data_IF_367033876871
#
_entry.id   IF_367033876871
#
_cell.length_a   1.000
_cell.length_b   1.000
_cell.length_c   1.000
_cell.angle_alpha   90.00
_cell.angle_beta   90.00
_cell.angle_gamma   90.00
#
_symmetry.space_group_name_H-M   'P 1'
#
loop_
_entity.id
_entity.type
_entity.pdbx_description
1 polymer ?
#
# COMPACT_ATOMS: atom_id res chain seq x y z
N UNK A 1 -7.23 28.75 -20.75
CA UNK A 1 -6.80 28.95 -20.88
C UNK A 1 -6.01 29.17 -22.46
N UNK A 2 -5.51 30.23 -23.62
CA UNK A 2 -5.31 29.78 -24.62
C UNK A 2 -3.98 29.06 -25.13
N UNK A 3 -3.59 28.18 -25.23
CA UNK A 3 -2.12 27.25 -25.81
C UNK A 3 -0.96 28.41 -25.67
N UNK A 4 0.40 28.14 -25.03
CA UNK A 4 0.89 29.25 -25.25
C UNK A 4 1.91 28.82 -26.49
N UNK A 5 2.54 29.67 -27.08
CA UNK A 5 3.24 29.88 -28.42
C UNK A 5 4.33 29.47 -27.86
N UNK A 6 5.23 28.54 -29.37
CA UNK A 6 6.36 27.77 -29.22
C UNK A 6 7.34 29.21 -28.60
N UNK A 7 7.42 29.87 -28.99
CA UNK A 7 8.54 31.10 -28.15
C UNK A 7 8.26 31.78 -26.62
N UNK A 8 7.27 31.52 -26.10
CA UNK A 8 6.99 31.81 -24.98
C UNK A 8 7.21 30.49 -23.93
N UNK A 9 6.93 29.05 -24.35
CA UNK A 9 7.37 28.03 -24.11
C UNK A 9 9.19 27.69 -24.10
N UNK A 10 9.49 28.49 -24.85
CA UNK A 10 11.14 28.82 -24.97
C UNK A 10 11.47 30.05 -24.13
N UNK A 11 10.92 30.52 -23.77
CA UNK A 11 11.55 31.99 -22.74
C UNK A 11 11.36 31.34 -21.14
N UNK A 12 10.33 30.22 -21.21
CA UNK A 12 9.99 29.93 -19.57
C UNK A 12 10.77 28.59 -18.80
N UNK A 13 11.28 28.18 -20.17
CA UNK A 13 12.30 26.95 -20.29
C UNK A 13 13.77 27.66 -20.06
N UNK A 14 14.57 28.69 -20.59
CA UNK A 14 15.32 29.59 -20.24
C UNK A 14 15.61 29.91 -19.05
N UNK A 15 14.45 30.83 -18.64
CA UNK A 15 14.37 30.99 -17.17
C UNK A 15 14.19 30.18 -16.22
N UNK A 16 12.98 29.50 -16.72
CA UNK A 16 13.55 28.39 -15.19
C UNK A 16 15.24 27.76 -15.31
N UNK A 17 15.58 27.43 -16.19
CA UNK A 17 17.42 26.73 -16.03
C UNK A 17 18.45 27.60 -15.77
N UNK A 18 18.29 29.23 -16.03
CA UNK A 18 18.86 29.79 -15.41
C UNK A 18 18.57 29.71 -13.73
N UNK A 19 17.20 29.92 -13.56
CA UNK A 19 17.38 30.18 -12.26
C UNK A 19 17.84 29.17 -11.36
N UNK A 20 17.57 27.63 -11.93
CA UNK A 20 18.43 26.54 -11.27
C UNK A 20 19.59 26.70 -11.63
N UNK A 21 20.11 27.18 -12.74
CA UNK A 21 21.23 27.06 -12.64
C UNK A 21 22.57 27.71 -11.57
N UNK A 22 21.64 28.82 -10.97
CA UNK A 22 22.12 29.87 -10.16
C UNK A 22 22.21 29.43 -8.33
N UNK A 23 21.05 27.69 -7.87
CA UNK A 23 21.45 27.56 -7.05
C UNK A 23 22.28 26.10 -7.16
N UNK A 24 23.05 26.00 -8.52
CA UNK A 24 24.54 24.87 -8.42
C UNK A 24 23.56 23.83 -8.32
N UNK A 25 22.65 22.93 -8.96
CA UNK A 25 21.97 21.95 -9.09
C UNK A 25 22.11 21.45 -10.72
N UNK A 26 22.06 20.52 -10.33
CA UNK A 26 21.85 19.53 -12.01
C UNK A 26 20.64 18.67 -11.65
N UNK A 27 19.49 19.24 -12.11
CA UNK A 27 18.00 18.38 -11.92
C UNK A 27 18.50 16.53 -12.82
N UNK A 28 17.80 15.82 -11.86
CA UNK A 28 17.67 14.39 -12.61
C UNK A 28 16.65 14.40 -13.81
N UNK A 29 15.72 15.41 -13.39
CA UNK A 29 14.50 15.43 -14.42
C UNK A 29 13.74 16.87 -14.08
N UNK A 30 13.02 17.15 -14.87
CA UNK A 30 12.35 18.53 -14.55
C UNK A 30 10.86 18.15 -15.42
N UNK A 31 9.88 18.90 -14.59
CA UNK A 31 8.48 19.13 -15.42
C UNK A 31 8.10 20.16 -15.09
N UNK A 32 6.85 20.44 -15.64
CA UNK A 32 5.81 21.78 -15.63
C UNK A 32 4.85 20.59 -15.14
N UNK A 33 4.11 21.24 -13.78
CA UNK A 33 2.92 20.73 -13.20
C UNK A 33 1.94 21.61 -12.57
N UNK A 34 0.78 21.76 -12.19
CA UNK A 34 0.30 22.63 -11.08
C UNK A 34 0.43 21.85 -9.70
N UNK A 35 1.41 21.88 -9.13
CA UNK A 35 1.63 21.22 -7.65
C UNK A 35 1.37 21.73 -6.64
N UNK A 36 0.01 23.61 -6.55
CA UNK A 36 -0.45 23.77 -5.61
C UNK A 36 -2.12 24.19 -5.79
N UNK A 37 -2.65 23.81 -6.73
CA UNK A 37 -4.40 24.07 -7.01
C UNK A 37 -4.63 24.87 -8.11
N UNK A 38 -3.42 25.90 -8.33
CA UNK A 38 -3.88 27.06 -8.73
C UNK A 38 -4.09 27.40 -10.51
N UNK A 39 -4.04 28.05 -11.41
CA UNK A 39 -4.26 27.71 -12.62
C UNK A 39 -3.20 28.13 -13.29
N UNK A 40 -1.65 28.60 -12.55
CA UNK A 40 -0.57 28.82 -12.77
C UNK A 40 0.47 26.91 -13.21
N UNK A 41 1.55 26.73 -13.74
CA UNK A 41 2.53 25.81 -13.54
C UNK A 41 3.81 26.01 -12.51
N UNK A 42 4.28 24.99 -11.99
CA UNK A 42 5.58 25.63 -11.18
C UNK A 42 6.56 24.60 -11.77
N UNK A 43 7.24 24.73 -11.85
CA UNK A 43 8.84 23.71 -12.22
C UNK A 43 8.87 22.64 -11.00
N UNK A 44 8.42 21.60 -11.17
CA UNK A 44 9.10 20.22 -9.92
C UNK A 44 10.26 19.65 -10.87
N UNK A 45 11.13 19.59 -10.13
CA UNK A 45 12.53 18.63 -9.99
C UNK A 45 12.94 17.73 -8.78
N UNK A 46 14.01 16.24 -9.27
CA UNK A 46 14.51 15.77 -8.54
C UNK A 46 16.09 16.53 -8.98
N UNK A 47 17.02 15.80 -8.20
CA UNK A 47 18.23 16.09 -8.14
C UNK A 47 19.38 14.80 -7.28
N UNK A 48 19.92 14.79 -7.38
CA UNK A 48 21.35 14.20 -6.45
C UNK A 48 22.34 15.27 -5.97
N UNK A 49 22.15 15.06 -4.84
CA UNK A 49 22.69 15.60 -3.68
C UNK A 49 24.55 14.70 -3.73
N UNK A 50 25.28 15.12 -3.77
CA UNK A 50 26.82 14.08 -3.63
C UNK A 50 27.28 14.25 -2.29
N UNK A 51 27.39 12.70 -1.74
CA UNK A 51 27.83 12.85 -0.07
C UNK A 51 27.97 11.03 -0.67
N UNK A 52 28.23 10.80 0.67
CA UNK A 52 28.37 9.07 1.03
C UNK A 52 27.31 8.81 2.12
N UNK A 53 26.41 8.06 1.70
CA UNK A 53 25.56 7.97 0.78
C UNK A 53 25.29 9.20 0.08
N UNK A 54 24.90 8.92 -1.45
CA UNK A 54 24.53 10.20 -2.07
C UNK A 54 23.00 10.57 -1.72
N UNK A 55 22.11 11.91 -1.71
CA UNK A 55 20.92 11.74 -1.40
C UNK A 55 20.31 12.59 -2.44
N UNK A 56 18.81 11.65 -2.65
CA UNK A 56 17.80 12.69 -4.03
C UNK A 56 17.23 13.32 -2.73
N UNK A 57 17.24 14.36 -3.74
CA UNK A 57 16.05 15.89 -3.32
C UNK A 57 15.71 16.34 -4.39
N UNK A 58 14.16 17.14 -3.57
CA UNK A 58 13.38 17.67 -4.88
C UNK A 58 12.95 19.19 -4.39
N UNK A 59 12.72 19.31 -5.34
CA UNK A 59 12.47 21.25 -5.44
C UNK A 59 10.85 21.18 -6.37
N UNK A 60 10.21 22.37 -5.70
CA UNK A 60 9.28 23.41 -6.84
C UNK A 60 10.05 24.79 -6.86
N UNK A 61 9.92 25.20 -8.12
CA UNK A 61 10.40 26.42 -8.84
C UNK A 61 8.73 27.00 -9.26
N UNK A 62 7.95 27.82 -8.33
CA UNK A 62 6.92 28.72 -8.70
C UNK A 62 7.58 30.21 -8.71
N UNK A 63 7.56 30.67 -10.27
CA UNK A 63 7.91 31.90 -10.36
C UNK A 63 9.50 31.87 -10.22
N UNK A 64 10.36 32.27 -9.23
CA UNK A 64 11.25 32.84 -8.93
C UNK A 64 11.44 32.47 -7.83
N UNK A 65 10.57 31.83 -6.94
CA UNK A 65 10.59 31.47 -5.36
C UNK A 65 10.62 29.56 -5.38
N UNK A 66 11.68 29.36 -4.57
CA UNK A 66 11.98 28.04 -4.55
C UNK A 66 12.07 27.39 -3.21
N UNK A 67 11.63 25.92 -3.59
CA UNK A 67 10.79 25.39 -2.49
C UNK A 67 11.17 24.17 -2.40
N UNK A 68 11.98 23.70 -1.41
CA UNK A 68 12.64 22.45 -1.33
C UNK A 68 11.62 20.97 -0.88
N UNK A 69 12.05 20.65 -1.20
CA UNK A 69 10.98 18.74 -0.72
C UNK A 69 12.10 18.03 -0.56
N UNK A 70 12.07 17.99 0.90
CA UNK A 70 12.79 17.27 1.83
C UNK A 70 11.97 17.12 3.07
N UNK A 71 11.59 15.58 3.27
CA UNK A 71 11.46 15.61 4.89
C UNK A 71 12.26 16.10 6.11
N UNK A 72 11.33 16.34 7.06
CA UNK A 72 12.01 16.94 8.37
C UNK A 72 13.27 16.16 8.50
N UNK A 73 14.37 17.02 9.10
CA UNK A 73 15.57 16.80 9.60
C UNK A 73 15.31 15.64 10.75
N UNK A 74 16.22 14.43 10.65
CA UNK A 74 15.69 13.46 12.26
C UNK A 74 17.80 12.62 11.51
N UNK A 75 18.05 12.14 12.98
CA UNK A 75 18.85 11.15 12.76
C UNK A 75 18.34 10.60 11.48
N UNK A 76 18.10 9.88 10.88
CA UNK A 76 17.51 8.67 10.04
C UNK A 76 17.43 9.31 8.69
N UNK A 77 17.95 10.74 8.52
CA UNK A 77 17.28 11.03 7.04
C UNK A 77 18.18 10.50 5.95
N UNK A 78 17.69 9.99 5.15
CA UNK A 78 18.14 9.28 3.78
C UNK A 78 17.99 10.03 2.42
N UNK A 79 16.89 11.47 3.02
CA UNK A 79 16.77 12.40 1.86
C UNK A 79 15.31 11.37 1.07
N UNK A 80 15.32 11.77 -0.06
CA UNK A 80 13.63 10.72 -0.68
C UNK A 80 14.54 9.47 -1.19
N UNK A 81 16.05 9.46 -1.11
CA UNK A 81 16.33 8.06 -1.47
C UNK A 81 17.85 8.15 -1.18
N UNK A 82 18.90 7.37 -1.82
CA UNK A 82 19.90 7.36 -2.08
C UNK A 82 20.52 7.27 -3.42
N UNK A 83 19.48 7.24 -4.42
CA UNK A 83 19.77 6.59 -5.78
C UNK A 83 19.53 7.32 -6.72
N UNK A 84 20.13 7.49 -7.86
CA UNK A 84 19.31 8.52 -8.96
C UNK A 84 18.14 8.31 -9.33
N UNK A 85 16.82 8.42 -9.21
CA UNK A 85 15.87 8.19 -9.61
C UNK A 85 14.56 10.03 -9.77
N UNK A 86 13.70 9.39 -11.39
CA UNK A 86 12.63 9.72 -11.62
C UNK A 86 12.02 9.41 -11.41
N UNK A 87 11.45 9.16 -10.41
CA UNK A 87 9.69 8.92 -10.18
C UNK A 87 9.11 9.78 -9.36
N UNK A 88 8.26 10.69 -10.23
CA UNK A 88 7.81 12.05 -9.48
C UNK A 88 6.04 11.67 -10.01
N UNK A 89 5.24 11.84 -9.53
CA UNK A 89 4.06 12.11 -10.13
C UNK A 89 3.31 13.80 -9.22
N UNK A 90 2.44 14.27 -9.83
CA UNK A 90 1.61 15.02 -9.23
C UNK A 90 0.59 14.93 -9.49
N UNK A 91 -0.44 14.43 -8.66
CA UNK A 91 -1.87 14.74 -8.63
C UNK A 91 -2.61 14.56 -7.68
N UNK A 92 -4.02 15.04 -7.06
CA UNK A 92 -4.86 14.46 -5.91
C UNK A 92 -5.02 13.08 -5.65
N UNK A 93 -4.29 12.86 -4.78
CA UNK A 93 -4.03 11.24 -3.94
C UNK A 93 -5.31 11.35 -3.13
N UNK A 94 -5.74 12.13 -2.62
CA UNK A 94 -6.42 12.45 -1.19
C UNK A 94 -8.33 13.11 -1.61
N UNK A 95 -8.38 12.64 -2.99
CA UNK A 95 -9.70 13.60 -3.54
C UNK A 95 -10.44 14.51 -2.58
N UNK A 96 -9.28 15.24 -2.26
CA UNK A 96 -9.57 16.97 -1.69
C UNK A 96 -9.64 18.04 -2.55
N UNK A 97 -9.26 17.41 -3.80
CA UNK A 97 -9.50 18.58 -5.00
C UNK A 97 -7.90 19.37 -5.00
N UNK A 98 -7.13 19.52 -3.96
CA UNK A 98 -5.44 19.68 -4.14
C UNK A 98 -4.70 18.39 -4.62
N UNK A 99 -3.52 19.16 -5.69
CA UNK A 99 -2.70 17.94 -5.72
C UNK A 99 -1.54 17.96 -5.07
N UNK A 100 -1.17 16.60 -4.82
CA UNK A 100 -0.28 16.07 -3.92
C UNK A 100 1.23 15.69 -5.01
N UNK A 101 2.43 16.04 -4.62
CA UNK A 101 3.77 16.17 -5.15
C UNK A 101 3.73 14.91 -4.60
N UNK A 102 4.48 13.75 -5.39
CA UNK A 102 4.53 12.14 -4.86
C UNK A 102 5.68 11.82 -5.37
N UNK A 103 6.89 11.50 -4.76
CA UNK A 103 7.56 10.84 -4.88
C UNK A 103 8.50 9.59 -4.57
N UNK A 104 8.86 8.83 -5.29
CA UNK A 104 9.33 7.39 -4.82
C UNK A 104 11.13 7.27 -4.89
N UNK A 105 11.74 7.07 -4.52
CA UNK A 105 13.23 6.93 -4.12
C UNK A 105 13.29 5.33 -3.93
N UNK A 106 14.82 5.13 -3.39
CA UNK A 106 15.49 3.75 -2.97
C UNK A 106 16.51 3.59 -1.98
N UNK A 107 16.39 3.09 -0.97
CA UNK A 107 17.41 3.19 -0.03
C UNK A 107 18.76 2.00 -0.53
N UNK A 108 20.14 2.16 -0.12
CA UNK A 108 21.20 1.01 -0.02
C UNK A 108 20.63 -0.05 1.01
N UNK A 109 19.71 -0.57 1.37
CA UNK A 109 19.17 -1.26 2.25
C UNK A 109 18.20 -1.87 1.46
N UNK A 110 17.97 -1.79 0.12
CA UNK A 110 17.32 -2.42 -0.87
C UNK A 110 15.43 -2.04 -0.83
N UNK A 111 14.89 -1.03 0.44
CA UNK A 111 13.82 -0.58 0.15
C UNK A 111 13.58 0.46 -0.60
N UNK A 112 11.73 0.30 -0.80
CA UNK A 112 11.43 1.48 -1.60
C UNK A 112 11.01 2.46 -0.82
N UNK A 113 11.24 3.54 -0.92
CA UNK A 113 10.93 5.10 -0.21
C UNK A 113 9.26 5.91 -0.98
N UNK A 114 8.48 6.20 0.23
CA UNK A 114 7.58 6.97 -1.33
C UNK A 114 7.80 8.38 -0.11
N UNK A 115 7.28 9.45 -0.35
CA UNK A 115 7.25 10.70 0.00
C UNK A 115 5.75 11.16 -0.44
N UNK A 116 5.11 12.07 0.74
CA UNK A 116 4.30 12.71 -0.22
C UNK A 116 4.01 14.31 0.21
N UNK A 117 3.87 15.42 -0.53
CA UNK A 117 4.23 17.08 -0.29
C UNK A 117 2.78 16.99 -0.94
N UNK A 118 2.47 18.51 0.34
CA UNK A 118 1.06 19.20 -0.35
C UNK A 118 1.94 20.45 -0.05
N UNK A 119 0.75 21.75 -0.98
CA UNK A 119 1.05 23.08 -0.50
C UNK A 119 -0.12 23.27 0.70
N UNK A 120 0.93 24.06 1.38
CA UNK A 120 -0.06 24.56 2.81
C UNK A 120 -0.22 26.24 2.72
N UNK A 121 0.36 26.80 1.70
CA UNK A 121 -0.10 28.45 1.35
C UNK A 121 1.43 29.05 1.34
N UNK A 122 2.05 28.30 2.29
CA UNK A 122 3.39 29.25 2.40
C UNK A 122 4.69 28.02 1.85
N UNK A 123 4.54 26.77 2.60
CA UNK A 123 5.43 25.67 1.74
C UNK A 123 5.04 24.73 1.54
N UNK A 124 5.54 23.35 0.97
CA UNK A 124 4.94 22.23 0.82
C UNK A 124 5.34 21.47 2.12
N UNK A 125 4.29 20.95 3.01
CA UNK A 125 4.83 19.90 3.81
C UNK A 125 4.00 18.45 3.54
N UNK A 126 5.24 17.77 4.45
CA UNK A 126 4.86 16.63 4.30
C UNK A 126 4.00 15.67 4.51
N UNK A 127 3.12 15.13 4.12
CA UNK A 127 2.34 14.67 4.43
C UNK A 127 2.28 13.54 5.03
N UNK A 128 2.97 12.71 4.42
CA UNK A 128 3.46 11.49 4.56
C UNK A 128 4.95 10.72 4.18
N UNK A 129 6.13 10.02 4.79
CA UNK A 129 6.98 9.33 4.26
C UNK A 129 6.98 7.94 4.40
N UNK A 130 7.34 7.04 3.42
CA UNK A 130 6.92 5.78 3.79
C UNK A 130 8.20 4.63 3.28
N UNK A 131 8.73 3.71 3.99
CA UNK A 131 9.60 2.79 3.76
C UNK A 131 9.18 0.91 4.04
N UNK A 132 9.12 0.64 2.30
CA UNK A 132 8.67 -0.64 1.95
C UNK A 132 9.76 -1.51 1.60
N UNK A 133 10.34 -2.23 2.44
CA UNK A 133 11.10 -3.29 1.59
C UNK A 133 10.96 -4.51 0.75
N UNK A 134 9.55 -4.57 0.72
CA UNK A 134 8.40 -5.63 -0.02
C UNK A 134 8.09 -4.80 -1.37
N UNK A 135 8.19 -3.10 -1.57
CA UNK A 135 7.96 -2.25 -2.01
C UNK A 135 6.86 -1.52 -1.60
N UNK A 136 6.12 -0.59 -1.75
CA UNK A 136 5.16 0.23 -1.82
C UNK A 136 3.83 0.45 -2.70
N UNK A 137 2.68 0.27 -2.78
CA UNK A 137 1.75 0.58 -3.77
C UNK A 137 0.99 1.65 -3.06
N UNK A 138 0.17 2.61 -4.57
CA UNK A 138 -1.20 3.82 -4.07
C UNK A 138 -1.97 2.64 -4.49
N UNK A 139 -2.95 2.51 -3.68
CA UNK A 139 -4.28 1.94 -4.73
C UNK A 139 -5.91 2.43 -3.93
N UNK A 140 -6.15 2.51 -4.61
CA UNK A 140 -7.47 2.40 -4.09
C UNK A 140 -8.77 1.65 -4.61
N UNK A 141 -8.41 0.88 -3.43
CA UNK A 141 -9.14 -0.57 -2.68
C UNK A 141 -10.97 -0.30 -2.59
N UNK A 142 -10.95 0.44 -1.67
CA UNK A 142 -12.23 0.73 -1.29
C UNK A 142 -13.28 1.73 -2.07
N UNK A 143 -12.93 2.17 -3.14
CA UNK A 143 -13.75 3.03 -4.13
C UNK A 143 -14.21 4.37 -3.65
N UNK A 144 -13.22 5.30 -2.82
CA UNK A 144 -13.59 6.66 -2.44
C UNK A 144 -13.12 7.15 -2.95
N UNK A 145 -12.01 7.31 -3.94
CA UNK A 145 -11.14 7.80 -4.89
C UNK A 145 -10.07 8.21 -4.14
N UNK A 146 -10.17 8.64 -2.96
CA UNK A 146 -8.49 8.71 -2.18
C UNK A 146 -7.20 7.03 -2.65
N UNK A 147 -6.24 7.32 -2.48
CA UNK A 147 -5.66 5.89 -2.46
C UNK A 147 -5.06 6.03 -1.27
N UNK A 148 -5.42 4.72 -0.79
CA UNK A 148 -4.23 3.86 -0.18
C UNK A 148 -2.76 3.91 -0.16
N UNK A 149 -2.07 4.02 0.75
CA UNK A 149 -0.68 3.86 1.07
C UNK A 149 -0.42 2.36 1.56
N UNK A 150 -0.04 1.53 0.12
CA UNK A 150 0.14 0.02 1.29
C UNK A 150 1.84 -0.27 1.05
N UNK A 151 1.92 -0.23 2.07
CA UNK A 151 3.51 -0.58 2.84
C UNK A 151 3.83 -1.76 2.73
N UNK A 152 4.52 -2.46 1.95
CA UNK A 152 4.77 -3.92 2.01
C UNK A 152 6.37 -4.61 2.59
N UNK A 153 6.13 -5.44 3.64
CA UNK A 153 7.29 -5.46 4.19
C UNK A 153 8.35 -6.49 3.68
N UNK A 154 9.51 -6.95 4.28
CA UNK A 154 9.59 -7.93 3.35
C UNK A 154 9.47 -9.34 3.23
N UNK A 155 9.17 -9.89 1.76
CA UNK A 155 8.40 -11.26 1.75
C UNK A 155 8.93 -12.21 2.55
N UNK A 156 8.16 -13.52 2.69
CA UNK A 156 8.45 -14.68 3.17
C UNK A 156 7.81 -15.53 2.43
N UNK A 157 8.84 -15.95 1.52
CA UNK A 157 8.59 -16.93 0.16
C UNK A 157 7.47 -16.10 -0.73
N UNK A 158 6.21 -16.66 -1.13
CA UNK A 158 5.13 -16.33 -1.95
C UNK A 158 4.44 -15.34 -1.04
N UNK A 159 4.63 -14.90 0.03
CA UNK A 159 3.45 -14.27 0.93
C UNK A 159 4.37 -12.45 1.33
N UNK A 160 3.58 -11.83 1.35
CA UNK A 160 4.06 -10.49 1.94
C UNK A 160 2.86 -10.11 3.06
N UNK A 161 3.44 -9.22 4.04
CA UNK A 161 2.66 -8.65 5.03
C UNK A 161 2.29 -6.98 4.69
N UNK A 162 1.62 -6.48 4.58
CA UNK A 162 0.91 -5.23 3.88
C UNK A 162 0.73 -4.60 4.88
N UNK A 163 0.95 -3.27 5.40
CA UNK A 163 0.41 -2.05 6.33
C UNK A 163 -0.34 -1.63 5.56
N UNK A 164 -1.53 -0.92 5.38
CA UNK A 164 -2.77 0.15 5.00
C UNK A 164 -2.70 0.93 5.40
N UNK A 165 -2.10 2.13 4.90
CA UNK A 165 -2.46 3.84 5.30
C UNK A 165 -3.81 4.37 4.40
N UNK A 166 -4.71 4.81 5.25
CA UNK A 166 -5.78 5.51 4.96
C UNK A 166 -5.55 6.99 4.72
N UNK A 167 -6.03 7.92 4.18
CA UNK A 167 -6.02 9.19 4.45
C UNK A 167 -7.60 9.45 5.82
N UNK A 168 -7.65 9.86 6.67
CA UNK A 168 -8.20 10.65 8.08
C UNK A 168 -8.89 12.43 7.65
N UNK A 169 -8.37 12.67 6.50
CA UNK A 169 -9.14 14.21 6.43
C UNK A 169 -7.90 15.07 6.81
N UNK A 170 -6.38 14.74 7.34
CA UNK A 170 -5.25 15.39 7.53
C UNK A 170 -3.97 14.49 7.06
N UNK A 171 -4.17 13.30 7.81
CA UNK A 171 -3.09 12.49 7.68
C UNK A 171 -3.01 10.91 7.23
N UNK A 172 -2.04 10.75 6.60
CA UNK A 172 -2.06 8.84 6.62
C UNK A 172 -1.95 8.05 7.72
N UNK A 173 -2.89 7.51 7.83
CA UNK A 173 -2.99 6.52 9.15
C UNK A 173 -3.13 5.26 9.05
N UNK A 174 -2.11 4.25 9.67
CA UNK A 174 -2.69 2.96 9.41
C UNK A 174 -4.20 2.50 10.11
N UNK A 175 -4.67 2.35 9.28
CA UNK A 175 -6.15 1.40 9.36
C UNK A 175 -5.94 0.12 9.61
N UNK A 176 -5.35 -0.72 8.53
CA UNK A 176 -5.34 -1.88 8.31
C UNK A 176 -4.04 -2.80 8.20
N UNK A 177 -3.71 -4.21 8.47
CA UNK A 177 -2.75 -4.64 8.10
C UNK A 177 -3.31 -5.78 7.45
N UNK A 178 -2.68 -6.78 6.00
CA UNK A 178 -2.92 -7.74 6.07
C UNK A 178 -1.89 -8.53 5.34
N UNK A 179 -2.17 -10.21 5.18
CA UNK A 179 -1.15 -11.15 4.23
C UNK A 179 -1.60 -10.34 2.76
N UNK A 180 -0.89 -10.65 2.05
CA UNK A 180 -1.09 -11.09 0.76
C UNK A 180 -0.20 -11.63 0.08
N UNK A 181 -0.42 -12.00 -1.64
CA UNK A 181 0.32 -12.93 -2.00
C UNK A 181 2.12 -11.51 -2.81
N UNK A 182 2.74 -11.77 -2.89
CA UNK A 182 3.92 -10.97 -3.02
C UNK A 182 4.02 -10.59 -4.40
N UNK A 183 4.08 -12.03 -5.69
CA UNK A 183 3.77 -12.17 -6.54
C UNK A 183 2.61 -12.45 -7.09
N UNK A 184 2.06 -12.63 -8.94
CA UNK A 184 0.70 -11.90 -9.38
C UNK A 184 0.54 -13.52 -9.96
N UNK A 185 1.61 -14.16 -10.43
CA UNK A 185 1.57 -15.32 -10.40
C UNK A 185 0.74 -16.61 -10.64
N UNK A 186 -0.25 -17.42 -11.35
CA UNK A 186 -0.89 -18.43 -11.33
C UNK A 186 -0.76 -19.43 -11.74
N UNK A 187 -1.06 -20.38 -11.06
CA UNK A 187 -1.88 -21.03 -9.93
C UNK A 187 -0.92 -20.72 -8.88
N UNK A 188 -1.52 -20.40 -7.68
CA UNK A 188 -0.88 -20.24 -6.19
C UNK A 188 -0.84 -21.33 -5.60
N UNK A 189 0.81 -21.23 -4.43
CA UNK A 189 1.05 -22.92 -4.46
C UNK A 189 0.37 -22.72 -2.93
N UNK A 190 0.11 -21.97 -2.34
CA UNK A 190 -0.71 -21.91 -1.26
C UNK A 190 -0.26 -22.42 0.20
N UNK A 191 0.85 -21.52 0.68
CA UNK A 191 1.72 -22.29 1.87
C UNK A 191 1.18 -23.02 2.84
N UNK A 192 1.77 -23.46 3.69
CA UNK A 192 1.34 -24.44 4.89
C UNK A 192 2.28 -24.68 5.87
N UNK A 193 3.22 -24.41 5.50
CA UNK A 193 4.82 -24.98 5.96
C UNK A 193 4.88 -24.80 7.93
N UNK A 194 3.79 -23.46 7.95
CA UNK A 194 3.49 -23.12 9.33
C UNK A 194 2.12 -22.86 9.47
N UNK A 195 1.71 -22.85 10.98
CA UNK A 195 0.38 -22.83 11.44
C UNK A 195 0.27 -21.01 11.16
N UNK A 196 0.35 -20.05 10.90
CA UNK A 196 0.38 -18.76 10.42
C UNK A 196 0.17 -18.43 8.51
N UNK A 197 1.18 -19.35 7.84
CA UNK A 197 0.68 -19.67 6.85
C UNK A 197 -0.55 -20.13 6.53
N UNK A 198 -0.46 -21.31 6.80
CA UNK A 198 -1.48 -22.50 6.52
C UNK A 198 -2.86 -21.16 6.94
N UNK A 199 -3.12 -21.06 7.90
CA UNK A 199 -4.09 -19.60 7.95
C UNK A 199 -4.43 -18.73 7.20
N UNK A 200 -3.36 -18.48 7.16
CA UNK A 200 -3.22 -16.94 5.87
C UNK A 200 -3.53 -17.33 4.45
N UNK A 201 -3.18 -18.25 4.07
CA UNK A 201 -2.79 -19.29 3.20
C UNK A 201 -4.62 -19.31 2.79
N UNK A 202 -5.30 -20.02 3.47
CA UNK A 202 -7.02 -20.52 3.76
C UNK A 202 -7.72 -19.25 3.36
N UNK A 203 -7.39 -17.91 3.90
CA UNK A 203 -8.22 -16.61 3.87
C UNK A 203 -7.87 -16.01 2.06
N UNK A 204 -6.57 -15.90 1.74
CA UNK A 204 -5.87 -16.15 0.78
C UNK A 204 -6.49 -16.67 -0.68
N UNK A 205 -7.05 -18.04 -0.05
CA UNK A 205 -7.31 -18.83 -1.50
C UNK A 205 -9.09 -18.76 -1.58
N UNK A 206 -9.65 -18.51 -0.59
CA UNK A 206 -11.29 -17.39 -0.15
C UNK A 206 -10.99 -16.47 -1.07
N UNK A 207 -10.12 -15.61 -1.25
CA UNK A 207 -10.21 -14.24 -1.55
C UNK A 207 -9.84 -14.34 -3.43
N UNK A 208 -8.81 -15.73 -3.41
CA UNK A 208 -8.61 -15.55 -5.10
C UNK A 208 -9.90 -16.26 -5.71
N UNK A 209 -10.79 -17.07 -4.79
CA UNK A 209 -12.05 -17.41 -5.40
C UNK A 209 -11.27 -19.51 -5.67
N UNK A 210 -10.49 -19.40 -4.86
CA UNK A 210 -10.02 -21.13 -4.86
C UNK A 210 -10.35 -21.40 -4.18
N UNK A 211 -12.00 -21.89 -4.29
CA UNK A 211 -12.58 -22.62 -3.29
C UNK A 211 -12.27 -24.03 -2.75
N UNK A 212 -11.63 -24.97 -3.99
CA UNK A 212 -10.93 -26.09 -4.11
C UNK A 212 -9.52 -26.45 -2.89
N UNK A 213 -9.14 -25.27 -3.13
CA UNK A 213 -7.72 -24.74 -2.62
C UNK A 213 -8.44 -24.43 -0.93
N UNK A 214 -8.75 -23.58 -0.88
CA UNK A 214 -9.13 -23.15 0.25
C UNK A 214 -10.00 -24.47 1.43
N UNK A 215 -10.55 -25.47 0.58
CA UNK A 215 -11.54 -26.84 1.35
C UNK A 215 -10.15 -27.38 1.45
N UNK A 216 -8.83 -27.92 0.86
CA UNK A 216 -8.04 -28.54 0.99
C UNK A 216 -6.87 -28.57 2.12
N UNK A 217 -7.11 -26.48 2.57
CA UNK A 217 -6.01 -26.23 3.89
C UNK A 217 -7.03 -26.80 5.13
N UNK A 218 -8.15 -27.45 4.90
CA UNK A 218 -9.35 -27.70 6.32
C UNK A 218 -8.67 -29.32 6.74
N UNK A 219 -8.77 -29.49 8.05
CA UNK A 219 -8.07 -30.81 8.24
C UNK A 219 -9.04 -32.44 7.81
N UNK A 220 -8.83 -33.48 7.28
CA UNK A 220 -9.61 -34.24 7.47
C UNK A 220 -11.33 -34.49 8.44
N UNK A 221 -10.81 -34.50 9.85
CA UNK A 221 -11.96 -33.68 10.83
C UNK A 221 -12.63 -32.96 10.22
N UNK A 222 -12.42 -31.61 10.04
CA UNK A 222 -13.39 -30.84 9.70
C UNK A 222 -13.95 -30.50 8.33
N UNK A 223 -13.27 -31.20 7.48
CA UNK A 223 -13.95 -32.01 5.64
C UNK A 223 -14.83 -33.07 6.15
N UNK A 224 -15.16 -33.77 7.42
CA UNK A 224 -16.11 -34.97 7.49
C UNK A 224 -16.96 -34.31 8.08
N UNK A 225 -16.87 -33.10 9.06
CA UNK A 225 -17.51 -32.33 9.22
C UNK A 225 -19.04 -31.70 8.27
N UNK A 226 -18.42 -31.01 7.08
CA UNK A 226 -19.37 -30.51 6.36
C UNK A 226 -19.08 -30.85 4.99
N UNK A 227 -20.01 -31.23 4.22
CA UNK A 227 -19.61 -31.52 2.69
C UNK A 227 -19.08 -30.31 1.47
N UNK A 228 -18.11 -30.58 0.75
CA UNK A 228 -17.58 -29.70 0.18
C UNK A 228 -18.41 -28.11 -0.61
N UNK A 229 -19.65 -28.84 -0.62
CA UNK A 229 -21.07 -27.93 -1.59
C UNK A 229 -21.67 -27.31 -0.87
N UNK A 230 -22.01 -27.78 0.54
CA UNK A 230 -22.25 -27.12 1.62
C UNK A 230 -21.73 -25.76 1.93
N UNK A 231 -20.50 -26.18 2.19
CA UNK A 231 -19.57 -25.03 2.23
C UNK A 231 -19.02 -24.06 1.48
N UNK A 232 -18.87 -24.47 0.60
CA UNK A 232 -18.77 -23.57 -0.53
C UNK A 232 -19.66 -22.77 -0.69
N UNK A 233 -20.89 -23.07 -0.73
CA UNK A 233 -22.13 -22.12 -0.84
C UNK A 233 -22.44 -21.35 0.54
N UNK A 234 -21.39 -21.26 1.81
CA UNK A 234 -21.29 -20.51 2.74
C UNK A 234 -20.27 -18.82 1.76
N UNK A 235 -19.90 -19.16 0.87
CA UNK A 235 -19.06 -17.85 0.38
C UNK A 235 -19.33 -17.27 -0.91
N UNK A 236 -20.56 -17.42 -1.09
CA UNK A 236 -21.74 -17.57 -2.52
C UNK A 236 -21.21 -15.44 -2.81
N UNK A 237 -21.74 -15.11 -1.29
CA UNK A 237 -22.14 -13.96 -1.33
C UNK A 237 -20.33 -12.92 -1.10
N UNK A 238 -19.46 -13.59 -0.55
CA UNK A 238 -18.64 -13.38 -0.57
C UNK A 238 -17.56 -12.33 -1.95
N UNK A 239 -17.29 -11.21 -1.81
CA UNK A 239 -17.01 -10.61 -2.93
C UNK A 239 -14.98 -10.42 -2.49
N UNK A 240 -14.70 -9.96 -1.31
CA UNK A 240 -13.26 -9.72 -0.78
C UNK A 240 -12.98 -10.24 0.60
N UNK A 241 -12.26 -11.09 0.98
CA UNK A 241 -11.31 -11.60 2.37
C UNK A 241 -10.39 -11.19 2.49
N UNK A 242 -9.95 -10.48 3.46
CA UNK A 242 -8.41 -10.14 4.01
C UNK A 242 -8.33 -10.74 5.76
N UNK A 243 -7.26 -11.12 5.32
CA UNK A 243 -6.40 -11.96 6.69
C UNK A 243 -5.47 -10.67 7.34
N UNK A 244 -5.67 -10.00 8.30
CA UNK A 244 -4.46 -9.40 9.23
C UNK A 244 -3.61 -9.98 10.16
N UNK A 245 -2.83 -9.69 10.59
CA UNK A 245 -1.89 -9.87 11.82
C UNK A 245 -2.68 -11.22 12.45
N UNK A 246 -1.82 -12.65 12.06
CA UNK A 246 -2.48 -13.31 12.46
C UNK A 246 -0.81 -14.01 13.56
N UNK A 247 -1.00 -14.62 14.50
CA UNK A 247 0.13 -15.27 15.39
C UNK A 247 -0.46 -16.38 15.87
N UNK A 248 0.19 -17.16 16.39
CA UNK A 248 0.52 -18.43 17.03
C UNK A 248 -0.09 -17.77 19.12
N UNK A 249 -1.14 -18.28 19.37
CA UNK A 249 -1.33 -17.99 20.23
C UNK A 249 -0.90 -19.05 21.62
N UNK A 250 -1.06 -20.47 21.14
CA UNK A 250 -0.28 -21.61 22.20
C UNK A 250 -0.06 -22.56 20.59
N UNK A 251 0.95 -23.09 20.99
CA UNK A 251 0.85 -24.72 20.37
C UNK A 251 1.95 -25.24 20.82
N UNK A 252 2.08 -26.51 19.92
CA UNK A 252 3.58 -27.33 20.11
C UNK A 252 3.75 -27.85 18.38
N UNK A 253 4.64 -28.71 18.51
CA UNK A 253 4.98 -29.48 17.05
C UNK A 253 4.00 -30.32 16.45
N UNK A 254 2.61 -30.55 16.85
CA UNK A 254 1.67 -31.09 16.32
C UNK A 254 0.29 -30.52 16.21
N UNK A 255 0.39 -29.42 17.34
CA UNK A 255 -0.72 -28.85 17.25
C UNK A 255 -0.53 -27.11 17.53
N UNK A 256 -1.37 -26.36 17.06
CA UNK A 256 -1.25 -25.16 17.40
C UNK A 256 -2.81 -24.28 17.38
N UNK A 257 -2.83 -23.19 17.90
CA UNK A 257 -3.60 -22.01 18.14
C UNK A 257 -3.22 -20.86 17.30
N UNK A 258 -3.86 -20.61 16.55
CA UNK A 258 -3.89 -19.01 15.79
C UNK A 258 -4.27 -18.19 15.71
N UNK A 259 -4.38 -17.27 16.31
CA UNK A 259 -5.43 -16.02 16.38
C UNK A 259 -5.02 -14.32 15.01
N UNK A 260 -6.27 -14.69 14.51
CA UNK A 260 -6.08 -13.32 13.29
C UNK A 260 -7.58 -13.04 13.22
N UNK A 261 -6.89 -11.42 12.75
CA UNK A 261 -8.26 -10.39 12.42
C UNK A 261 -8.31 -10.55 10.84
N UNK A 262 -9.82 -10.83 10.83
CA UNK A 262 -10.03 -11.14 9.24
C UNK A 262 -11.25 -10.15 9.01
N UNK A 263 -11.21 -9.36 7.70
CA UNK A 263 -12.00 -8.17 7.56
C UNK A 263 -12.55 -9.08 6.01
N UNK A 264 -14.06 -9.56 5.90
CA UNK A 264 -14.56 -10.01 4.83
C UNK A 264 -16.04 -8.92 4.16
N UNK A 265 -16.26 -9.00 2.84
CA UNK A 265 -16.95 -7.74 2.33
C UNK A 265 -17.84 -8.96 1.38
N UNK A 266 -18.75 -8.68 1.83
CA UNK A 266 -19.98 -9.83 1.19
C UNK A 266 -21.28 -8.78 0.86
N UNK A 267 -21.83 -9.08 -0.53
CA UNK A 267 -22.74 -8.74 -1.47
C UNK A 267 -23.96 -9.11 -0.83
N UNK A 268 -24.64 -8.57 -0.37
CA UNK A 268 -25.96 -8.67 0.44
C UNK A 268 -27.31 -8.13 -0.50
N UNK A 269 -27.63 -8.45 -1.63
CA UNK A 269 -28.38 -7.21 -2.52
C UNK A 269 -28.29 -6.64 -3.25
N UNK A 270 -26.85 -6.53 -3.19
CA UNK A 270 -26.50 -5.47 -4.61
C UNK A 270 -26.11 -4.14 -3.25
N UNK A 271 -25.57 -4.34 -2.23
CA UNK A 271 -24.80 -3.66 -1.37
C UNK A 271 -23.66 -4.57 -0.43
N UNK A 272 -22.70 -3.60 -0.60
CA UNK A 272 -21.64 -4.67 -0.29
C UNK A 272 -21.36 -4.05 1.60
N UNK A 273 -21.16 -5.39 2.54
CA UNK A 273 -21.42 -5.36 3.90
C UNK A 273 -19.71 -6.11 4.29
N UNK A 274 -19.24 -4.76 5.01
CA UNK A 274 -18.07 -5.29 5.18
C UNK A 274 -17.71 -5.93 6.72
N UNK A 275 -17.36 -6.49 6.94
CA UNK A 275 -17.37 -7.30 8.37
C UNK A 275 -15.57 -7.22 8.81
N UNK A 276 -15.60 -6.76 10.39
CA UNK A 276 -14.24 -7.30 10.79
C UNK A 276 -14.63 -8.72 11.94
N UNK A 277 -13.67 -9.75 11.77
CA UNK A 277 -13.90 -10.53 12.72
C UNK A 277 -12.57 -11.06 13.78
N UNK A 278 -12.56 -10.79 14.79
CA UNK A 278 -11.91 -11.73 15.43
C UNK A 278 -11.78 -13.91 15.10
N UNK A 279 -10.95 -14.01 15.03
CA UNK A 279 -11.25 -15.73 14.84
C UNK A 279 -9.72 -16.18 15.34
N UNK A 280 -9.90 -17.40 15.77
CA UNK A 280 -8.93 -17.97 16.17
C UNK A 280 -9.10 -19.87 15.30
N UNK A 281 -8.48 -20.06 15.19
CA UNK A 281 -8.08 -21.41 14.78
C UNK A 281 -7.59 -22.41 15.72
N UNK A 282 -7.96 -23.81 15.77
CA UNK A 282 -7.30 -24.41 15.65
C UNK A 282 -6.45 -25.39 14.75
N UNK A 283 -5.07 -25.81 14.73
CA UNK A 283 -4.57 -26.31 13.46
C UNK A 283 -3.70 -27.94 13.98
N UNK A 284 -3.91 -28.82 13.41
CA UNK A 284 -3.18 -29.52 13.35
C UNK A 284 -1.87 -30.29 12.37
N UNK A 285 -0.24 -30.74 12.48
CA UNK A 285 0.12 -30.83 11.46
C UNK A 285 -0.27 -32.19 10.79
N UNK A 286 -0.16 -32.41 9.82
CA UNK A 286 -0.82 -33.49 8.60
C UNK A 286 0.63 -33.83 8.27
N UNK A 287 0.82 -35.32 7.66
CA UNK A 287 1.82 -35.45 6.07
C UNK A 287 1.73 -34.56 5.09
N UNK A 288 0.85 -33.82 4.70
CA UNK A 288 0.57 -32.96 3.52
C UNK A 288 0.89 -31.42 4.12
N UNK A 289 1.39 -31.08 5.30
CA UNK A 289 1.54 -29.94 6.24
C UNK A 289 0.21 -29.69 7.29
N UNK A 290 0.32 -28.39 7.68
CA UNK A 290 -0.81 -27.99 8.72
C UNK A 290 -1.83 -27.46 8.30
N UNK A 291 -2.83 -27.89 8.72
CA UNK A 291 -4.58 -28.08 8.23
C UNK A 291 -5.34 -27.68 9.41
N UNK A 292 -6.29 -26.12 8.88
CA UNK A 292 -7.44 -26.25 9.99
C UNK A 292 -8.17 -26.94 10.33
N UNK A 293 -8.64 -27.36 11.66
CA UNK A 293 -9.36 -28.56 12.27
C UNK A 293 -10.79 -27.70 12.42
N UNK A 294 -10.41 -26.65 13.72
CA UNK A 294 -11.68 -26.10 13.84
C UNK A 294 -11.91 -24.59 14.22
N UNK A 295 -12.72 -23.84 14.40
CA UNK A 295 -12.17 -22.61 14.38
C UNK A 295 -13.82 -21.99 15.07
N UNK A 296 -13.84 -20.49 15.73
CA UNK A 296 -14.49 -19.54 16.25
C UNK A 296 -14.23 -18.11 15.43
N UNK A 297 -15.08 -17.39 14.88
CA UNK A 297 -15.32 -16.08 14.80
C UNK A 297 -15.82 -15.12 15.68
N UNK A 298 -15.77 -14.45 15.98
CA UNK A 298 -16.35 -13.38 16.85
C UNK A 298 -16.53 -11.84 16.40
N UNK A 299 -17.81 -11.17 15.93
CA UNK A 299 -17.80 -10.30 15.15
C UNK A 299 -17.25 -9.05 15.95
N UNK A 300 -16.46 -8.32 15.18
CA UNK A 300 -16.18 -7.21 15.90
C UNK A 300 -17.10 -5.58 15.81
N UNK A 301 -17.19 -5.69 14.23
CA UNK A 301 -17.37 -4.43 13.43
C UNK A 301 -18.51 -4.88 12.25
N UNK A 302 -19.31 -4.40 12.30
CA UNK A 302 -19.86 -4.56 10.96
C UNK A 302 -20.54 -2.99 9.83
N UNK A 303 -20.36 -2.59 8.96
CA UNK A 303 -21.00 -1.52 7.85
C UNK A 303 -20.81 -1.79 6.75
N UNK A 304 -21.69 -0.93 5.99
CA UNK A 304 -22.08 -0.72 5.01
C UNK A 304 -20.66 -0.09 4.00
N UNK A 305 -20.39 -0.82 3.07
CA UNK A 305 -19.41 -0.02 2.29
C UNK A 305 -19.59 1.12 1.07
N UNK A 306 -19.74 2.63 1.40
CA UNK A 306 -20.44 3.48 0.59
C UNK A 306 -19.20 3.50 -0.64
N UNK A 307 -20.15 3.24 -1.79
CA UNK A 307 -19.02 3.76 -2.96
C UNK A 307 -19.49 4.80 -3.14
N UNK A 308 -18.65 5.90 -3.46
CA UNK A 308 -18.94 7.37 -3.43
C UNK A 308 -20.05 8.14 -2.52
N UNK A 309 -19.00 9.13 -1.57
CA UNK A 309 -20.23 9.68 -1.22
C UNK A 309 -20.98 10.62 -2.18
#
# INVERSE_FOLDING_TARGET
MPTPGPAEVVATIEAARADIARTGIQPLCLRQEDTDGDPELEWVGLYLLSGEPPRLLGFILDGAAWYPLAPPESEEFKGLGEFPACQLEVRDLNADSVPEVVVWGHAQSGATLLHIFRWEGERYALLGGFEGKGGIRLENRDGDLADEVVVRWRPEGPLVWEVVYTWDGAHYVWTWDRYAWYYLDRPRPYPDDTPVHALSSFYLALNDRDLPAAYSLLSPAARSGQRYEDWALGFAATVRVEVGAARVVSGDEGRATVAAQVRALDNMGGRILARTYAVEWALVRTEEGWRLDWGKAELLEEWEMRYYP
#
